data_IF_228348175224
#
_entry.id   IF_228348175224
#
_cell.length_a   1.000
_cell.length_b   1.000
_cell.length_c   1.000
_cell.angle_alpha   90.00
_cell.angle_beta   90.00
_cell.angle_gamma   90.00
#
_symmetry.space_group_name_H-M   'P 1'
#
loop_
_entity.id
_entity.type
_entity.pdbx_description
1 polymer ?
#
# COMPACT_ATOMS: atom_id res chain seq x y z
N UNK A 1 55.81 0.67 25.39
CA UNK A 1 54.38 0.97 25.41
C UNK A 1 53.91 1.67 25.23
N UNK A 2 52.64 1.11 24.11
CA UNK A 2 51.77 -0.40 24.04
C UNK A 2 50.81 0.05 23.50
N UNK A 3 50.66 -0.30 21.34
CA UNK A 3 49.72 0.24 20.99
C UNK A 3 48.20 0.24 21.23
N UNK A 4 47.10 1.07 21.09
CA UNK A 4 45.89 1.28 20.93
C UNK A 4 45.25 1.92 19.39
N UNK A 5 45.71 1.10 18.80
CA UNK A 5 44.64 0.71 17.47
C UNK A 5 43.79 -0.11 17.73
N UNK A 6 42.45 0.93 17.10
CA UNK A 6 41.11 -0.02 16.68
C UNK A 6 40.19 0.78 15.89
N UNK A 7 40.94 1.32 15.17
CA UNK A 7 39.79 2.04 13.71
C UNK A 7 38.93 0.81 13.28
N UNK A 8 37.65 0.45 14.40
CA UNK A 8 36.87 -0.28 13.72
C UNK A 8 35.64 0.56 13.06
N UNK A 9 35.72 0.96 11.72
CA UNK A 9 34.99 1.26 10.51
C UNK A 9 33.44 0.64 10.52
N UNK A 10 32.53 0.91 10.89
CA UNK A 10 30.89 0.38 10.76
C UNK A 10 30.05 1.62 10.96
N UNK A 11 29.83 2.24 9.93
CA UNK A 11 28.51 2.94 9.26
C UNK A 11 27.74 4.08 10.57
N UNK A 12 28.64 5.42 11.10
CA UNK A 12 27.89 6.26 11.28
C UNK A 12 27.11 7.14 10.16
N UNK A 13 26.55 6.30 9.49
CA UNK A 13 25.53 6.80 8.57
C UNK A 13 24.44 6.51 8.90
N UNK A 14 23.71 6.78 9.94
CA UNK A 14 22.25 6.92 10.39
C UNK A 14 21.93 8.45 11.38
N UNK A 15 22.49 9.50 11.34
CA UNK A 15 22.09 10.26 12.61
C UNK A 15 21.82 11.45 11.20
N UNK A 16 22.50 11.71 9.86
CA UNK A 16 21.79 12.69 8.86
C UNK A 16 20.75 12.04 8.24
N UNK A 17 20.71 10.85 7.81
CA UNK A 17 19.87 10.24 7.13
C UNK A 17 18.08 9.95 7.92
N UNK A 18 18.51 9.77 9.12
CA UNK A 18 16.99 10.46 9.61
C UNK A 18 16.66 11.42 9.81
N UNK A 19 17.12 12.35 9.65
CA UNK A 19 16.52 13.43 9.94
C UNK A 19 16.42 14.19 8.22
N UNK A 20 16.63 13.41 7.32
CA UNK A 20 16.56 13.71 5.99
C UNK A 20 14.90 13.30 6.15
N UNK A 21 15.09 11.92 6.13
CA UNK A 21 13.88 10.93 6.16
C UNK A 21 12.23 11.42 7.16
N UNK A 22 12.67 11.79 7.99
CA UNK A 22 12.32 12.53 9.41
C UNK A 22 11.19 13.73 7.96
N UNK A 23 12.20 14.65 7.71
CA UNK A 23 11.94 15.99 6.85
C UNK A 23 10.95 15.67 5.83
N UNK A 24 11.40 14.07 4.76
CA UNK A 24 10.34 14.15 3.82
C UNK A 24 9.32 13.74 4.22
N UNK A 25 9.12 12.56 5.46
CA UNK A 25 7.94 12.18 6.19
C UNK A 25 6.77 13.29 6.65
N UNK A 26 7.49 14.30 6.94
CA UNK A 26 6.67 15.39 7.23
C UNK A 26 5.81 15.99 6.16
N UNK A 27 6.89 16.37 4.63
CA UNK A 27 6.68 16.62 3.46
C UNK A 27 4.85 15.85 2.91
N UNK A 28 5.27 14.85 2.90
CA UNK A 28 4.69 13.49 2.46
C UNK A 28 2.91 13.79 3.37
N UNK A 29 3.24 13.92 4.69
CA UNK A 29 2.10 13.56 5.60
C UNK A 29 1.42 15.37 5.28
N UNK A 30 1.75 16.19 5.20
CA UNK A 30 1.14 17.38 4.92
C UNK A 30 0.70 17.72 3.54
N UNK A 31 1.36 17.12 2.26
CA UNK A 31 0.80 17.11 1.30
C UNK A 31 -0.64 16.06 1.49
N UNK A 32 -0.59 14.21 1.65
CA UNK A 32 -2.04 13.90 2.37
C UNK A 32 -2.79 14.76 3.20
N UNK A 33 -2.61 15.32 3.93
CA UNK A 33 -3.66 16.05 4.65
C UNK A 33 -4.11 17.53 3.86
N UNK A 34 -3.41 18.15 2.73
CA UNK A 34 -4.01 18.98 2.35
C UNK A 34 -5.11 18.38 0.97
N UNK A 35 -4.77 17.16 0.57
CA UNK A 35 -5.55 16.89 -0.12
C UNK A 35 -6.54 15.75 0.56
N UNK A 36 -6.38 15.70 1.31
CA UNK A 36 -8.02 15.06 1.93
C UNK A 36 -9.11 16.19 2.20
N UNK A 37 -8.29 17.28 3.04
CA UNK A 37 -9.31 18.45 3.21
C UNK A 37 -9.73 18.64 1.95
N UNK A 38 -9.24 19.26 0.80
CA UNK A 38 -9.46 19.51 -0.82
C UNK A 38 -10.63 18.48 -0.91
N UNK A 39 -10.70 17.39 -1.03
CA UNK A 39 -11.60 16.29 -1.20
C UNK A 39 -12.86 16.24 -0.41
N UNK A 40 -12.98 17.00 0.78
CA UNK A 40 -13.60 17.02 1.62
C UNK A 40 -14.32 15.75 2.58
N UNK A 41 -13.19 15.11 3.03
CA UNK A 41 -12.54 14.17 3.57
C UNK A 41 -13.56 13.59 4.84
N UNK A 42 -14.89 12.76 5.10
CA UNK A 42 -15.59 13.64 6.38
C UNK A 42 -14.71 12.90 7.77
N UNK A 43 -13.41 12.36 7.61
CA UNK A 43 -12.52 12.51 8.72
C UNK A 43 -11.32 13.94 9.10
N UNK A 44 -11.44 14.66 7.73
CA UNK A 44 -10.74 15.53 7.72
C UNK A 44 -11.08 16.68 8.51
N UNK A 45 -12.53 16.38 8.60
CA UNK A 45 -13.47 17.47 9.85
C UNK A 45 -13.29 16.88 11.09
N UNK A 46 -13.14 15.80 11.56
CA UNK A 46 -12.98 15.30 12.79
C UNK A 46 -12.00 16.01 13.65
N UNK A 47 -11.81 17.01 15.00
CA UNK A 47 -10.99 16.92 15.52
C UNK A 47 -10.01 15.92 16.14
N UNK A 48 -8.63 16.17 15.82
CA UNK A 48 -7.18 15.17 16.35
C UNK A 48 -7.22 14.15 15.15
N UNK A 49 -8.19 13.89 14.31
CA UNK A 49 -7.52 13.18 12.83
C UNK A 49 -5.98 13.60 12.26
N UNK A 50 -5.92 15.39 12.22
CA UNK A 50 -4.21 15.45 11.89
C UNK A 50 -3.45 14.50 12.61
N UNK A 51 -3.52 14.58 14.05
CA UNK A 51 -2.45 14.11 15.03
C UNK A 51 -3.11 12.11 15.10
N UNK A 52 -4.07 12.06 14.42
CA UNK A 52 -4.13 9.94 14.01
C UNK A 52 -3.47 9.83 12.84
N UNK A 53 -3.74 11.06 12.24
CA UNK A 53 -3.17 10.54 10.67
C UNK A 53 -1.42 10.92 10.85
N UNK A 54 -1.02 11.43 11.44
CA UNK A 54 1.01 11.77 11.58
C UNK A 54 1.48 10.15 12.21
N UNK A 55 0.36 10.19 14.11
CA UNK A 55 0.91 8.27 14.44
C UNK A 55 0.80 7.60 13.54
N UNK A 56 -0.28 7.53 12.40
CA UNK A 56 -0.23 6.75 11.70
C UNK A 56 1.27 6.50 10.59
N UNK A 57 1.57 7.51 9.70
CA UNK A 57 2.91 7.50 9.29
C UNK A 57 3.38 7.41 10.33
N UNK A 58 3.75 7.57 11.52
CA UNK A 58 5.01 7.39 12.42
C UNK A 58 5.24 5.79 13.10
N UNK A 59 4.01 5.48 12.76
CA UNK A 59 4.19 3.82 12.71
C UNK A 59 4.52 2.97 11.54
N UNK A 60 4.18 3.63 10.66
CA UNK A 60 5.00 2.94 9.14
C UNK A 60 6.31 2.94 9.10
N UNK A 61 7.04 1.54 8.73
CA UNK A 61 8.42 1.92 8.65
C UNK A 61 9.05 2.66 7.73
N UNK A 62 9.77 4.12 7.45
CA UNK A 62 10.26 4.98 6.75
C UNK A 62 10.03 4.66 5.29
N UNK A 63 10.32 3.53 4.95
CA UNK A 63 10.22 3.61 3.40
C UNK A 63 9.09 3.50 2.90
N UNK A 64 7.68 2.85 3.41
CA UNK A 64 6.53 2.88 2.78
C UNK A 64 5.62 4.06 3.31
N UNK A 65 6.26 4.88 3.84
CA UNK A 65 5.66 6.44 4.29
C UNK A 65 6.15 7.15 3.06
N UNK A 66 7.21 6.48 2.41
CA UNK A 66 7.82 7.67 1.45
C UNK A 66 7.58 7.07 0.29
N UNK A 67 7.33 5.74 0.20
CA UNK A 67 6.54 5.18 -0.76
C UNK A 67 5.24 5.43 -1.42
N UNK A 68 4.42 6.12 -0.36
CA UNK A 68 2.94 6.21 -0.26
C UNK A 68 2.76 7.60 -1.55
N UNK A 69 1.57 6.79 -2.31
CA UNK A 69 1.16 7.72 -3.52
C UNK A 69 0.00 8.64 -3.17
N UNK A 70 0.52 10.04 -2.87
CA UNK A 70 0.06 10.97 -2.13
C UNK A 70 -1.11 11.46 -3.25
N UNK A 71 -1.05 11.47 -4.61
CA UNK A 71 -2.59 11.42 -5.49
C UNK A 71 -3.64 10.63 -5.04
N UNK A 72 -3.41 8.97 -3.91
CA UNK A 72 -4.54 8.68 -3.97
C UNK A 72 -4.60 8.67 -2.45
N UNK A 73 -4.47 9.69 -1.91
CA UNK A 73 -4.69 9.98 -0.24
C UNK A 73 -6.13 9.45 0.25
N UNK A 74 -7.32 9.31 -0.22
CA UNK A 74 -8.41 8.75 0.24
C UNK A 74 -7.92 6.76 0.36
N UNK A 75 -7.23 6.18 -0.16
CA UNK A 75 -6.89 4.91 -0.14
C UNK A 75 -5.71 4.39 0.88
N UNK A 76 -4.84 5.87 1.56
CA UNK A 76 -4.10 6.06 2.81
C UNK A 76 -5.04 5.96 3.90
N UNK A 77 -5.89 7.20 4.14
CA UNK A 77 -7.44 6.97 4.84
C UNK A 77 -7.62 5.30 4.96
N UNK A 78 -8.10 4.89 3.68
CA UNK A 78 -9.20 3.39 4.04
C UNK A 78 -7.70 2.64 4.41
N UNK A 79 -6.60 2.41 4.31
CA UNK A 79 -5.81 1.60 4.87
C UNK A 79 -5.49 1.87 6.43
N UNK A 80 -5.70 3.15 6.88
CA UNK A 80 -5.79 3.66 8.19
C UNK A 80 -7.10 2.46 8.99
N UNK A 81 -7.83 2.90 7.97
CA UNK A 81 -9.45 2.57 8.59
C UNK A 81 -9.65 0.95 8.78
N UNK A 82 -8.74 0.44 7.38
CA UNK A 82 -8.88 -1.20 7.52
C UNK A 82 -7.81 -1.92 8.66
N UNK A 83 -6.44 -0.74 9.07
CA UNK A 83 -6.03 -1.15 9.99
C UNK A 83 -6.13 -1.26 11.46
N UNK A 84 -7.36 -0.18 11.51
CA UNK A 84 -7.93 0.10 13.30
C UNK A 84 -9.00 -1.12 12.96
N UNK A 85 -9.84 -1.24 11.97
CA UNK A 85 -10.45 -2.27 12.02
C UNK A 85 -10.21 -3.75 12.45
N UNK A 86 -8.77 -3.94 11.75
CA UNK A 86 -8.16 -5.19 11.88
C UNK A 86 -8.10 -5.20 13.35
N UNK A 87 -7.75 -3.77 13.98
CA UNK A 87 -6.86 -4.36 15.66
C UNK A 87 -8.42 -4.25 16.23
N UNK A 88 -9.15 -4.31 16.33
CA UNK A 88 -10.38 -4.04 17.10
C UNK A 88 -11.49 -5.12 16.74
N UNK A 89 -11.46 -5.69 15.42
CA UNK A 89 -12.40 -7.12 15.29
C UNK A 89 -11.93 -8.36 15.45
N UNK A 90 -12.92 -8.84 16.08
CA UNK A 90 -12.52 -10.41 16.35
C UNK A 90 -12.87 -11.61 14.80
N UNK A 91 -13.34 -10.75 13.80
CA UNK A 91 -12.83 -11.41 13.03
C UNK A 91 -11.93 -10.64 11.78
N UNK A 92 -11.99 -11.14 10.09
CA UNK A 92 -11.44 -10.69 9.52
C UNK A 92 -12.30 -8.82 8.75
N UNK A 93 -11.33 -7.92 8.51
CA UNK A 93 -11.52 -6.41 8.11
C UNK A 93 -12.07 -6.30 6.93
N UNK A 94 -11.84 -7.61 6.20
CA UNK A 94 -12.08 -7.59 4.45
C UNK A 94 -12.79 -8.76 4.36
N UNK A 95 -14.04 -9.00 3.72
CA UNK A 95 -14.70 -10.04 3.24
C UNK A 95 -14.14 -10.36 1.80
N UNK A 96 -14.31 -11.20 1.38
CA UNK A 96 -13.71 -11.43 -0.08
C UNK A 96 -14.26 -12.30 -0.48
N UNK A 97 -15.45 -12.23 -1.70
CA UNK A 97 -16.33 -13.10 -2.25
C UNK A 97 -15.24 -13.38 -3.57
N UNK A 98 -15.50 -14.74 -3.78
CA UNK A 98 -14.58 -15.18 -5.28
C UNK A 98 -15.82 -15.09 -6.39
N UNK A 99 -15.55 -14.49 -7.44
CA UNK A 99 -16.30 -14.48 -8.65
C UNK A 99 -15.66 -15.09 -9.61
N UNK A 100 -17.20 -16.34 -9.70
CA UNK A 100 -16.53 -16.80 -11.26
C UNK A 100 -17.08 -16.09 -12.64
N UNK A 101 -15.88 -16.22 -13.19
CA UNK A 101 -15.75 -15.64 -14.55
C UNK A 101 -16.14 -16.73 -15.54
N UNK A 102 -16.90 -17.12 -16.70
CA UNK A 102 -17.02 -18.54 -17.51
C UNK A 102 -15.95 -18.08 -18.46
N UNK A 103 -15.64 -19.15 -18.20
CA UNK A 103 -14.66 -19.99 -19.25
C UNK A 103 -14.62 -19.49 -21.03
N UNK A 104 -13.59 -18.31 -21.27
CA UNK A 104 -13.94 -18.52 -22.44
C UNK A 104 -13.51 -19.98 -23.69
N UNK A 105 -14.69 -21.07 -23.87
CA UNK A 105 -14.29 -21.90 -24.03
C UNK A 105 -13.66 -21.81 -25.66
N UNK A 106 -12.77 -22.26 -25.42
CA UNK A 106 -11.92 -22.59 -26.96
C UNK A 106 -12.44 -22.35 -28.55
N UNK A 107 -12.38 -22.34 -29.42
CA UNK A 107 -13.42 -22.50 -31.04
C UNK A 107 -13.04 -23.65 -31.06
N UNK A 108 -14.06 -24.55 -30.77
CA UNK A 108 -14.76 -26.23 -31.28
C UNK A 108 -14.41 -26.54 -32.68
N UNK A 109 -13.11 -27.34 -32.97
CA UNK A 109 -12.82 -27.39 -34.27
C UNK A 109 -13.46 -28.35 -35.07
N UNK A 110 -13.99 -27.86 -35.63
CA UNK A 110 -14.95 -28.33 -36.88
C UNK A 110 -13.75 -29.07 -37.94
N UNK A 111 -13.24 -30.12 -37.35
CA UNK A 111 -12.93 -30.92 -38.68
C UNK A 111 -13.94 -31.59 -39.40
N UNK A 112 -13.72 -31.05 -40.71
CA UNK A 112 -14.07 -31.96 -41.61
C UNK A 112 -13.55 -32.99 -41.54
N UNK A 113 -14.49 -33.86 -42.00
CA UNK A 113 -14.11 -35.50 -42.19
C UNK A 113 -15.25 -35.70 -43.78
N UNK A 114 -14.51 -35.87 -44.75
CA UNK A 114 -14.90 -36.33 -46.14
C UNK A 114 -15.18 -37.60 -46.11
N UNK A 115 -16.58 -38.11 -46.81
CA UNK A 115 -15.85 -39.61 -47.76
C UNK A 115 -17.18 -40.74 -46.83
N UNK A 116 -18.07 -40.84 -47.36
CA UNK A 116 -18.38 -41.96 -48.84
C UNK A 116 -19.48 -42.52 -48.79
N UNK A 117 -20.35 -42.21 -49.87
CA UNK A 117 -21.27 -43.13 -50.42
C UNK A 117 -22.06 -42.91 -51.63
N UNK A 118 -21.28 -43.55 -52.83
CA UNK A 118 -21.91 -43.75 -53.84
C UNK A 118 -23.08 -44.87 -54.09
N UNK A 119 -24.22 -44.29 -54.82
CA UNK A 119 -25.40 -45.27 -55.07
C UNK A 119 -25.27 -45.91 -56.32
N UNK A 120 -25.82 -46.76 -56.19
CA UNK A 120 -26.11 -48.04 -57.50
C UNK A 120 -25.73 -47.79 -59.11
#
# INVERSE_FOLDING_TARGET
MGDTEYCGSGILNSGWNQCSKQRQKVRVYNEVLCRLKELNATEAVVPGFEDDLWAHFYRLPTRYALDMNVERAQDILMHKRLLDMARTATGPAVEVRLVQTPDLESPVNKRSSEGSHMPE
#
